data_IF_524070693739
#
_entry.id   IF_524070693739
#
_cell.length_a   1.000
_cell.length_b   1.000
_cell.length_c   1.000
_cell.angle_alpha   90.00
_cell.angle_beta   90.00
_cell.angle_gamma   90.00
#
_symmetry.space_group_name_H-M   'P 1'
#
loop_
_entity.id
_entity.type
_entity.pdbx_description
1 polymer ?
#
# COMPACT_ATOMS: atom_id res chain seq x y z
N UNK A 1 -29.91 47.65 -14.05
CA UNK A 1 -30.01 46.32 -14.93
C UNK A 1 -28.86 45.50 -14.89
N UNK A 2 -27.48 45.90 -16.12
CA UNK A 2 -26.79 45.99 -16.42
C UNK A 2 -25.51 45.05 -15.22
N UNK A 3 -25.37 45.81 -14.59
CA UNK A 3 -24.41 45.63 -13.16
C UNK A 3 -24.49 44.62 -12.83
N UNK A 4 -26.07 44.43 -12.23
CA UNK A 4 -26.39 42.88 -11.50
C UNK A 4 -26.32 41.58 -12.20
N UNK A 5 -26.49 41.71 -13.45
CA UNK A 5 -26.02 40.44 -14.43
C UNK A 5 -24.79 40.42 -14.57
N UNK A 6 -23.51 41.52 -14.37
CA UNK A 6 -22.59 41.15 -14.20
C UNK A 6 -21.76 40.58 -13.14
N UNK A 7 -21.86 40.76 -12.04
CA UNK A 7 -21.46 40.25 -10.55
C UNK A 7 -22.42 38.76 -10.25
N UNK A 8 -23.54 38.89 -10.79
CA UNK A 8 -23.70 36.86 -11.21
C UNK A 8 -23.05 36.59 -12.01
N UNK A 9 -22.41 36.59 -13.16
CA UNK A 9 -21.78 35.84 -13.78
C UNK A 9 -20.20 35.97 -13.39
N UNK A 10 -19.56 36.52 -12.49
CA UNK A 10 -18.60 36.57 -11.77
C UNK A 10 -18.52 35.46 -11.22
N UNK A 11 -19.67 35.47 -9.95
CA UNK A 11 -20.05 34.55 -9.03
C UNK A 11 -19.71 33.31 -9.22
N UNK A 12 -20.83 33.31 -10.90
CA UNK A 12 -21.06 31.61 -11.11
C UNK A 12 -19.74 31.13 -11.83
N UNK A 13 -18.88 31.60 -12.57
CA UNK A 13 -17.72 31.55 -12.83
C UNK A 13 -16.70 31.08 -11.91
N UNK A 14 -16.59 32.38 -10.72
CA UNK A 14 -15.63 31.71 -9.75
C UNK A 14 -16.34 30.73 -8.60
N UNK A 15 -17.69 30.12 -8.67
CA UNK A 15 -17.45 29.05 -8.29
C UNK A 15 -17.60 27.64 -9.23
N UNK A 16 -17.50 27.67 -10.55
CA UNK A 16 -17.25 27.00 -11.26
C UNK A 16 -15.82 26.55 -11.13
N UNK A 17 -15.16 27.39 -10.87
CA UNK A 17 -13.28 27.07 -11.25
C UNK A 17 -13.28 26.51 -9.81
N UNK A 18 -13.70 26.54 -8.29
CA UNK A 18 -13.58 26.40 -7.37
C UNK A 18 -14.13 24.44 -7.29
N UNK A 19 -15.22 24.27 -7.72
CA UNK A 19 -15.46 23.32 -8.25
C UNK A 19 -14.89 22.30 -9.17
N UNK A 20 -14.22 22.82 -9.95
CA UNK A 20 -13.21 22.36 -10.82
C UNK A 20 -12.04 22.16 -9.86
N UNK A 21 -11.51 22.86 -9.49
CA UNK A 21 -9.95 22.68 -8.60
C UNK A 21 -10.23 21.44 -7.46
N UNK A 22 -11.61 21.42 -7.30
CA UNK A 22 -11.61 20.04 -5.95
C UNK A 22 -11.81 18.46 -6.81
N UNK A 23 -12.58 18.63 -7.54
CA UNK A 23 -12.60 17.79 -9.02
C UNK A 23 -11.23 17.40 -9.47
N UNK A 24 -10.14 18.18 -9.32
CA UNK A 24 -8.82 17.74 -9.80
C UNK A 24 -8.26 17.12 -8.97
N UNK A 25 -8.55 17.71 -7.76
CA UNK A 25 -7.49 17.19 -6.56
C UNK A 25 -8.06 16.14 -6.31
N UNK A 26 -9.22 15.25 -6.34
CA UNK A 26 -9.68 13.65 -6.16
C UNK A 26 -8.66 12.67 -7.21
N UNK A 27 -8.61 13.23 -8.04
CA UNK A 27 -7.65 11.89 -8.59
C UNK A 27 -6.29 11.66 -8.51
N UNK A 28 -6.12 12.90 -7.50
CA UNK A 28 -4.48 12.68 -7.16
C UNK A 28 -4.02 11.55 -6.39
N UNK A 29 -5.22 11.15 -5.64
CA UNK A 29 -5.20 9.78 -4.32
C UNK A 29 -5.50 8.96 -4.91
N UNK A 30 -5.95 8.12 -6.38
CA UNK A 30 -5.86 6.68 -6.56
C UNK A 30 -4.95 5.85 -6.33
N UNK A 31 -4.40 5.88 -5.55
CA UNK A 31 -3.25 5.17 -5.21
C UNK A 31 -3.54 3.73 -5.25
N UNK A 32 -3.05 2.85 -6.21
CA UNK A 32 -2.90 1.36 -7.00
C UNK A 32 -2.67 0.53 -6.19
N UNK A 33 -3.62 -0.16 -5.68
CA UNK A 33 -3.00 -1.43 -5.28
C UNK A 33 -2.18 -2.53 -5.47
N UNK A 34 -1.32 -2.70 -4.77
CA UNK A 34 0.02 -3.93 -5.41
C UNK A 34 0.15 -4.89 -4.45
N UNK A 35 0.15 -5.98 -5.62
CA UNK A 35 0.52 -7.84 -4.91
C UNK A 35 2.04 -7.90 -5.08
N UNK A 36 2.41 -8.09 -3.89
CA UNK A 36 3.88 -8.79 -3.42
C UNK A 36 4.04 -9.82 -3.05
N UNK A 37 4.94 -10.97 -3.56
CA UNK A 37 4.81 -12.39 -3.47
C UNK A 37 6.61 -12.46 -2.38
N UNK A 38 5.78 -13.10 -1.48
CA UNK A 38 7.79 -13.39 -0.85
C UNK A 38 8.00 -14.83 -0.65
N UNK A 39 8.76 -15.59 -1.07
CA UNK A 39 8.97 -16.44 -0.87
C UNK A 39 10.26 -16.53 -0.03
N UNK A 40 10.10 -17.48 1.61
CA UNK A 40 11.11 -17.81 2.25
C UNK A 40 12.09 -19.23 1.82
N UNK A 41 13.19 -18.57 1.87
CA UNK A 41 14.28 -19.87 1.47
C UNK A 41 15.26 -20.39 2.30
N UNK A 42 15.50 -21.39 2.28
CA UNK A 42 16.89 -21.45 3.25
C UNK A 42 18.40 -20.77 2.93
N UNK A 43 19.05 -21.00 4.01
CA UNK A 43 20.63 -20.12 3.80
C UNK A 43 21.84 -20.70 2.21
N UNK A 44 20.48 -21.68 1.52
CA UNK A 44 21.66 -22.25 0.77
C UNK A 44 20.61 -21.58 -0.85
N UNK A 45 19.47 -21.41 -0.71
CA UNK A 45 18.59 -21.02 -1.66
C UNK A 45 18.15 -22.19 -2.70
N UNK A 46 18.02 -23.35 -1.98
CA UNK A 46 17.91 -24.39 -2.75
C UNK A 46 15.99 -24.78 -1.33
N UNK A 47 15.76 -24.68 -0.82
CA UNK A 47 14.51 -25.60 0.09
C UNK A 47 13.96 -23.72 0.33
N UNK A 48 12.24 -23.86 0.11
CA UNK A 48 11.56 -23.17 0.26
C UNK A 48 11.26 -23.84 2.00
N UNK A 49 11.05 -22.48 2.65
CA UNK A 49 10.90 -23.10 4.22
C UNK A 49 9.34 -22.79 4.37
N UNK A 50 8.56 -23.76 4.52
CA UNK A 50 7.15 -23.46 5.09
C UNK A 50 7.03 -23.69 6.43
N UNK A 51 5.39 -23.34 6.64
CA UNK A 51 4.94 -23.06 7.69
C UNK A 51 5.77 -21.90 8.89
N UNK A 52 6.38 -21.02 7.79
CA UNK A 52 7.52 -19.65 8.71
C UNK A 52 6.25 -18.46 9.32
N UNK A 53 5.61 -17.96 10.10
CA UNK A 53 5.07 -16.87 10.55
C UNK A 53 5.90 -15.47 9.81
N UNK A 54 5.11 -14.82 9.46
CA UNK A 54 5.19 -13.74 8.91
C UNK A 54 4.40 -12.60 9.10
N UNK A 55 4.47 -11.09 9.74
CA UNK A 55 4.39 -9.97 9.86
C UNK A 55 4.25 -9.18 9.30
N UNK A 56 3.32 -8.39 8.91
CA UNK A 56 3.57 -7.12 7.99
C UNK A 56 3.24 -6.29 9.06
N UNK A 57 3.76 -5.08 9.85
CA UNK A 57 3.18 -4.47 10.72
C UNK A 57 2.10 -3.15 10.21
N UNK A 58 2.67 -2.55 9.49
CA UNK A 58 1.69 -1.61 8.46
C UNK A 58 0.65 -2.10 8.24
N UNK A 59 -0.08 -3.41 7.78
CA UNK A 59 -1.04 -3.39 7.05
C UNK A 59 -1.80 -4.27 8.14
N UNK A 60 -1.15 -4.40 9.49
CA UNK A 60 -1.49 -5.04 10.53
C UNK A 60 -2.14 -6.71 9.84
N UNK A 61 -0.89 -7.54 8.77
CA UNK A 61 -1.43 -8.85 8.72
C UNK A 61 -0.32 -10.11 9.10
N UNK A 62 -0.69 -11.21 9.50
CA UNK A 62 0.10 -12.25 9.87
C UNK A 62 -0.33 -13.28 8.88
N UNK A 63 0.73 -14.04 8.18
CA UNK A 63 0.70 -15.03 7.15
C UNK A 63 1.77 -15.74 7.48
N UNK A 64 1.21 -16.92 7.35
CA UNK A 64 2.06 -18.51 7.45
C UNK A 64 2.46 -18.69 6.05
N UNK A 65 3.28 -19.05 5.75
CA UNK A 65 3.75 -19.31 4.46
C UNK A 65 3.27 -21.06 4.06
N UNK A 66 2.90 -21.30 2.72
CA UNK A 66 2.42 -22.17 1.82
C UNK A 66 3.67 -23.29 1.98
N UNK A 67 3.56 -24.14 2.01
CA UNK A 67 3.55 -25.40 1.58
C UNK A 67 4.80 -25.22 0.47
N UNK A 68 4.88 -24.25 -0.49
CA UNK A 68 5.78 -23.68 -1.43
C UNK A 68 6.83 -22.61 -0.71
N UNK A 69 6.44 -22.61 0.67
CA UNK A 69 7.27 -21.71 1.08
C UNK A 69 7.60 -20.13 0.74
N UNK A 70 5.83 -19.81 0.32
CA UNK A 70 5.66 -18.38 -0.29
C UNK A 70 4.69 -17.96 0.64
N UNK A 71 4.39 -16.54 -0.06
CA UNK A 71 3.06 -15.77 0.87
C UNK A 71 3.13 -14.87 -0.43
N UNK A 72 1.63 -14.34 -0.55
CA UNK A 72 1.01 -13.61 -1.73
C UNK A 72 0.02 -12.39 -0.35
N UNK A 73 0.33 -11.14 -1.09
CA UNK A 73 -0.25 -10.11 -0.11
C UNK A 73 -0.17 -8.93 -0.68
N UNK A 74 -1.53 -8.16 -0.47
CA UNK A 74 -1.80 -6.72 -1.90
C UNK A 74 -1.61 -6.12 -0.21
N UNK A 75 -0.86 -5.04 -0.89
CA UNK A 75 -0.58 -3.61 -0.45
C UNK A 75 -1.95 -3.07 -0.86
N UNK A 76 -2.04 -1.86 0.02
CA UNK A 76 -3.27 -0.48 -0.69
C UNK A 76 -2.93 0.26 -1.20
N UNK A 77 -1.10 -0.36 -1.07
CA UNK A 77 -0.42 1.67 -2.07
C UNK A 77 1.21 1.21 -2.11
N UNK A 78 1.56 1.57 -2.70
CA UNK A 78 2.99 1.63 -2.82
C UNK A 78 3.70 2.35 -2.37
N UNK A 79 4.87 2.01 -1.05
CA UNK A 79 5.46 2.43 -0.06
C UNK A 79 6.27 1.81 0.86
N UNK A 80 6.98 1.99 2.10
CA UNK A 80 7.95 1.71 2.69
C UNK A 80 7.10 0.79 3.60
N UNK A 81 7.48 -1.10 4.13
CA UNK A 81 6.43 -1.38 4.66
C UNK A 81 7.76 -2.32 5.40
N UNK A 82 7.10 -2.47 6.49
CA UNK A 82 8.39 -3.36 7.84
C UNK A 82 7.60 -4.67 7.15
N UNK A 83 8.74 -5.88 7.14
CA UNK A 83 8.43 -7.17 7.13
C UNK A 83 9.55 -7.87 8.23
N UNK A 84 8.53 -8.46 8.95
CA UNK A 84 9.23 -9.36 9.97
C UNK A 84 9.13 -11.25 10.11
N UNK A 85 9.91 -11.51 9.55
CA UNK A 85 9.73 -13.08 9.79
C UNK A 85 10.14 -13.66 11.26
N UNK A 86 9.16 -14.18 11.33
CA UNK A 86 9.31 -14.91 13.29
C UNK A 86 9.43 -15.99 12.71
N UNK A 87 10.66 -17.11 12.59
CA UNK A 87 11.10 -17.86 13.12
C UNK A 87 11.44 -18.55 14.30
N UNK A 88 11.11 -20.13 14.61
CA UNK A 88 10.94 -20.50 15.91
C UNK A 88 12.16 -21.40 16.03
N UNK A 89 13.09 -21.18 14.93
CA UNK A 89 14.88 -21.63 15.23
C UNK A 89 15.79 -20.52 15.41
N UNK A 90 16.52 -20.84 16.50
CA UNK A 90 17.53 -19.70 17.36
C UNK A 90 18.23 -19.16 16.14
N UNK A 91 18.47 -18.00 16.17
CA UNK A 91 19.38 -16.76 15.89
C UNK A 91 20.45 -17.23 16.30
N UNK A 92 21.25 -18.43 15.77
CA UNK A 92 22.62 -18.67 16.05
C UNK A 92 23.43 -17.49 16.51
N UNK A 93 23.56 -16.80 17.43
CA UNK A 93 24.56 -15.73 17.39
C UNK A 93 26.11 -16.61 17.67
N UNK A 94 26.46 -16.09 16.33
CA UNK A 94 28.02 -16.96 16.64
C UNK A 94 28.81 -16.17 17.14
N UNK A 95 29.68 -16.83 18.45
CA UNK A 95 30.67 -16.37 19.10
C UNK A 95 31.94 -15.87 18.62
#
# INVERSE_FOLDING_TARGET
>A
MVSFLILCFNRFWSGLFIVGILFCHSTLFAQKSIRVEVVILDETGNHAISNTPVVFQEIGKYLITSGEGSIKVNFPAPGSYNLRIMTSEKVFKKT
#
